data_IF_196113825672
#
_entry.id   IF_196113825672
#
_cell.length_a   1.000
_cell.length_b   1.000
_cell.length_c   1.000
_cell.angle_alpha   90.00
_cell.angle_beta   90.00
_cell.angle_gamma   90.00
#
_symmetry.space_group_name_H-M   'P 1'
#
loop_
_entity.id
_entity.type
_entity.pdbx_description
1 polymer ?
#
# COMPACT_ATOMS: atom_id res chain seq x y z
N UNK A 1 15.41 10.77 -12.02
CA UNK A 1 14.09 9.70 -12.18
C UNK A 1 14.49 8.09 -12.59
N UNK A 2 14.34 7.66 -11.18
CA UNK A 2 14.66 6.08 -11.24
C UNK A 2 13.92 5.09 -12.15
N UNK A 3 14.42 4.38 -13.15
CA UNK A 3 13.57 3.71 -13.47
C UNK A 3 13.90 2.05 -12.84
N UNK A 4 14.43 1.67 -11.64
CA UNK A 4 14.40 0.56 -11.40
C UNK A 4 13.22 -0.44 -10.48
N UNK A 5 12.20 0.41 -10.66
CA UNK A 5 11.08 0.18 -9.78
C UNK A 5 10.25 -1.14 -10.58
N UNK A 6 10.98 -1.81 -11.78
CA UNK A 6 10.62 -2.77 -12.45
C UNK A 6 10.52 -4.40 -11.96
N UNK A 7 9.37 -5.05 -11.00
CA UNK A 7 9.49 -6.01 -10.71
C UNK A 7 9.68 -6.18 -9.16
N UNK A 8 9.88 -4.72 -8.47
CA UNK A 8 10.06 -4.26 -7.19
C UNK A 8 8.51 -4.74 -6.70
N UNK A 9 8.67 -4.85 -5.01
CA UNK A 9 7.57 -5.19 -4.28
C UNK A 9 7.36 -4.25 -3.60
N UNK A 10 6.01 -4.04 -2.93
CA UNK A 10 5.61 -2.36 -2.18
C UNK A 10 5.20 -3.06 -1.03
N UNK A 11 5.99 -4.01 0.42
CA UNK A 11 5.24 -4.49 1.28
C UNK A 11 5.17 -2.97 2.22
N UNK A 12 6.39 -2.35 2.37
CA UNK A 12 6.28 -1.00 3.20
C UNK A 12 7.19 0.02 2.07
N UNK A 13 6.83 1.36 3.10
CA UNK A 13 7.72 2.95 1.92
C UNK A 13 8.79 2.39 2.72
N UNK A 14 9.37 2.06 3.64
CA UNK A 14 10.66 1.62 3.75
C UNK A 14 12.05 0.73 2.95
N UNK A 15 10.85 -0.03 2.11
CA UNK A 15 11.98 -1.11 1.48
C UNK A 15 12.04 -0.13 0.18
N UNK A 16 11.81 0.68 0.02
CA UNK A 16 12.17 1.82 -1.37
C UNK A 16 12.99 3.23 -0.61
N UNK A 17 13.40 4.03 -1.32
CA UNK A 17 14.10 5.13 -1.72
C UNK A 17 13.17 5.92 -1.70
N UNK A 18 13.77 7.28 -1.17
CA UNK A 18 13.09 8.24 -1.05
C UNK A 18 12.93 8.85 -2.49
N UNK A 19 13.68 8.88 -3.52
CA UNK A 19 13.79 8.68 -5.20
C UNK A 19 12.96 7.79 -5.98
N UNK A 20 12.37 6.92 -5.23
CA UNK A 20 11.64 5.37 -5.95
C UNK A 20 10.47 6.22 -5.72
N UNK A 21 10.23 6.66 -4.31
CA UNK A 21 9.14 7.17 -4.08
C UNK A 21 8.57 8.36 -4.36
N UNK A 22 9.24 9.24 -4.74
CA UNK A 22 9.33 10.77 -5.67
C UNK A 22 9.09 10.06 -6.72
N UNK A 23 9.52 9.27 -7.59
CA UNK A 23 9.13 8.47 -8.88
C UNK A 23 7.73 8.13 -9.06
N UNK A 24 7.22 7.11 -8.31
CA UNK A 24 6.18 7.18 -7.90
C UNK A 24 4.80 8.08 -8.14
N UNK A 25 5.31 8.66 -6.93
CA UNK A 25 4.25 10.07 -6.79
C UNK A 25 4.21 11.05 -8.00
N UNK A 26 5.33 11.63 -8.67
CA UNK A 26 5.34 11.78 -10.63
C UNK A 26 4.51 11.06 -11.19
N UNK A 27 5.17 9.96 -11.35
CA UNK A 27 4.02 9.39 -12.11
C UNK A 27 2.29 9.10 -11.85
N UNK A 28 1.87 9.29 -10.73
CA UNK A 28 1.11 9.29 -9.90
C UNK A 28 -0.20 11.47 -10.11
N UNK A 29 1.22 12.10 -10.66
CA UNK A 29 0.52 13.29 -10.89
C UNK A 29 0.40 13.04 -12.01
N UNK A 30 1.18 13.07 -13.14
CA UNK A 30 1.02 12.63 -14.73
C UNK A 30 -0.28 11.75 -15.01
N UNK A 31 -0.61 10.69 -13.96
CA UNK A 31 -1.94 9.42 -14.28
C UNK A 31 -2.86 10.51 -14.05
N UNK A 32 -3.03 11.59 -12.80
CA UNK A 32 -4.17 12.13 -12.29
C UNK A 32 -4.44 13.07 -13.37
N UNK A 33 -3.38 13.97 -14.14
CA UNK A 33 -3.48 14.78 -14.92
C UNK A 33 -4.09 14.47 -16.16
N UNK A 34 -3.55 13.35 -17.07
CA UNK A 34 -3.94 12.29 -18.28
C UNK A 34 -5.92 11.96 -17.71
N UNK A 35 -6.02 11.42 -16.87
CA UNK A 35 -7.21 10.98 -16.26
C UNK A 35 -8.35 12.07 -16.81
N UNK A 36 -8.07 13.42 -15.96
CA UNK A 36 -8.34 14.52 -16.06
C UNK A 36 -8.67 15.36 -17.28
N UNK A 37 -8.07 15.17 -18.00
CA UNK A 37 -8.10 15.29 -19.75
C UNK A 37 -8.46 14.82 -20.91
N UNK A 38 -9.18 13.55 -20.27
CA UNK A 38 -9.62 12.26 -20.80
C UNK A 38 -8.70 11.60 -21.57
N UNK A 39 -7.06 12.22 -21.67
CA UNK A 39 -6.36 11.65 -22.27
C UNK A 39 -6.07 10.16 -21.85
N UNK A 40 -5.93 8.99 -23.41
CA UNK A 40 -5.79 8.06 -23.14
C UNK A 40 -3.88 7.12 -22.70
N UNK A 41 -4.27 6.32 -21.42
CA UNK A 41 -2.58 5.74 -21.11
C UNK A 41 -3.18 4.59 -20.66
N UNK A 42 -3.13 3.40 -21.04
CA UNK A 42 -3.09 2.16 -21.14
C UNK A 42 -1.96 1.75 -20.91
N UNK A 43 -1.21 2.11 -20.23
CA UNK A 43 0.03 1.37 -19.86
C UNK A 43 0.10 -0.05 -19.74
N UNK A 44 -0.68 -0.68 -18.46
CA UNK A 44 -0.62 -1.91 -18.31
C UNK A 44 -1.93 -2.96 -19.36
N UNK A 45 -2.08 -2.76 -20.76
CA UNK A 45 -3.10 -3.41 -21.37
C UNK A 45 -2.34 -5.01 -21.57
N UNK A 46 -3.66 -5.63 -20.97
CA UNK A 46 -3.46 -6.77 -21.01
C UNK A 46 -3.27 -7.54 -19.48
N UNK A 47 -2.93 -6.84 -19.13
CA UNK A 47 -2.05 -7.63 -17.57
C UNK A 47 -3.06 -7.48 -16.82
N UNK A 48 -2.83 -8.61 -15.82
CA UNK A 48 -3.95 -8.83 -15.00
C UNK A 48 -3.41 -9.19 -13.09
N UNK A 49 -4.06 -8.02 -12.44
CA UNK A 49 -3.79 -8.17 -11.14
C UNK A 49 -4.72 -8.48 -10.38
N UNK A 50 -3.80 -9.92 -9.60
CA UNK A 50 -4.84 -10.79 -8.37
C UNK A 50 -4.76 -9.72 -7.17
N UNK A 51 -6.15 -9.80 -6.76
CA UNK A 51 -6.51 -8.81 -5.62
C UNK A 51 -6.91 -9.82 -4.62
N UNK A 52 -6.42 -10.03 -3.37
CA UNK A 52 -6.64 -10.97 -2.75
C UNK A 52 -6.72 -10.37 -1.34
N UNK A 53 -8.23 -10.77 -1.03
CA UNK A 53 -8.57 -10.36 0.31
C UNK A 53 -9.04 -11.03 1.45
N UNK A 54 -8.69 -10.88 2.50
CA UNK A 54 -8.40 -11.01 3.63
C UNK A 54 -10.12 -10.92 4.69
N UNK A 55 -9.71 -9.62 4.55
CA UNK A 55 -10.65 -8.56 4.75
C UNK A 55 -11.54 -8.07 3.94
N UNK A 56 -12.60 -7.49 3.95
CA UNK A 56 -13.18 -6.54 2.90
C UNK A 56 -12.54 -5.52 3.24
N UNK A 57 -12.53 -4.55 1.60
CA UNK A 57 -12.47 -2.94 1.70
C UNK A 57 -12.85 -2.40 0.93
N UNK A 58 -13.95 -1.66 0.74
CA UNK A 58 -14.65 -1.00 -0.57
C UNK A 58 -13.86 -0.25 -1.00
N UNK A 59 -13.14 0.87 -0.62
CA UNK A 59 -12.52 1.66 -0.89
C UNK A 59 -11.43 1.33 -1.56
N UNK A 60 -10.27 0.02 -1.13
CA UNK A 60 -9.26 -0.22 -1.69
C UNK A 60 -9.65 -1.18 -2.97
N UNK A 61 -10.52 -2.07 -3.01
CA UNK A 61 -10.73 -2.93 -3.89
C UNK A 61 -11.73 -1.69 -5.05
N UNK A 62 -12.28 -0.42 -5.02
CA UNK A 62 -12.68 0.35 -5.73
C UNK A 62 -11.92 0.75 -6.27
N UNK A 63 -10.48 1.19 -5.85
CA UNK A 63 -9.57 2.17 -6.06
C UNK A 63 -8.21 1.33 -6.99
N UNK A 64 -8.54 0.28 -6.49
CA UNK A 64 -7.58 -0.54 -7.47
C UNK A 64 -7.74 -1.30 -8.57
N UNK A 65 -9.08 -1.70 -8.41
CA UNK A 65 -10.32 -2.24 -10.02
C UNK A 65 -10.25 -0.97 -10.61
N UNK A 66 -10.58 0.07 -10.60
CA UNK A 66 -10.63 1.42 -11.04
C UNK A 66 -9.01 1.85 -11.82
N UNK A 67 -8.05 1.53 -10.52
CA UNK A 67 -6.80 1.77 -11.29
C UNK A 67 -5.94 1.15 -12.54
N UNK A 68 -6.52 -0.16 -11.91
CA UNK A 68 -6.48 -1.37 -13.06
C UNK A 68 -6.83 -1.25 -14.50
N UNK A 69 -8.07 -1.34 -14.85
CA UNK A 69 -9.01 -0.38 -15.63
C UNK A 69 -8.94 0.38 -16.68
N UNK A 70 -8.32 1.80 -16.17
CA UNK A 70 -7.65 2.74 -16.29
C UNK A 70 -6.32 2.79 -16.97
N UNK A 71 -5.60 1.69 -16.42
CA UNK A 71 -4.54 1.36 -17.14
C UNK A 71 -4.46 0.90 -18.68
N UNK A 72 -5.88 -0.07 -18.39
CA UNK A 72 -5.96 -0.78 -20.06
C UNK A 72 -5.89 -2.38 -19.26
N UNK A 73 -5.59 -2.65 -18.08
CA UNK A 73 -5.25 -3.73 -17.46
C UNK A 73 -7.05 -4.51 -16.47
N UNK A 74 -6.79 -5.50 -15.84
CA UNK A 74 -8.13 -6.20 -15.33
C UNK A 74 -7.24 -6.14 -13.81
N UNK A 75 -8.18 -5.83 -13.25
CA UNK A 75 -8.01 -5.84 -11.50
C UNK A 75 -8.78 -7.50 -11.31
N UNK A 76 -8.52 -8.47 -11.17
CA UNK A 76 -9.28 -9.84 -10.35
C UNK A 76 -9.59 -9.86 -9.13
N UNK A 77 -10.84 -9.57 -9.05
CA UNK A 77 -10.97 -9.65 -7.18
C UNK A 77 -10.85 -11.26 -6.53
N UNK A 78 -10.12 -11.46 -5.74
CA UNK A 78 -10.10 -12.93 -4.94
C UNK A 78 -10.53 -12.64 -3.45
N UNK A 79 -11.60 -13.22 -3.27
CA UNK A 79 -12.24 -13.25 -1.76
C UNK A 79 -11.49 -14.37 -1.01
N UNK A 80 -10.49 -14.52 -0.11
CA UNK A 80 -9.69 -15.00 0.52
C UNK A 80 -10.69 -16.85 1.04
N UNK A 81 -12.28 -16.12 1.25
CA UNK A 81 -12.86 -17.31 2.18
C UNK A 81 -13.71 -18.10 1.12
N UNK A 82 -13.71 -17.54 -0.54
CA UNK A 82 -14.37 -18.13 -1.31
C UNK A 82 -13.15 -19.24 -2.57
N UNK A 83 -11.80 -19.47 -1.48
CA UNK A 83 -10.75 -19.53 -2.57
C UNK A 83 -10.25 -20.83 -1.47
N UNK A 84 -9.48 -21.79 -2.13
CA UNK A 84 -8.58 -22.37 -1.81
C UNK A 84 -8.10 -22.21 -0.10
N UNK A 85 -7.83 -20.40 -0.24
CA UNK A 85 -6.77 -20.30 1.01
C UNK A 85 -7.40 -20.79 2.31
N UNK A 86 -9.06 -21.10 1.90
CA UNK A 86 -9.71 -21.70 3.26
C UNK A 86 -9.54 -22.53 3.89
N UNK A 87 -9.16 -23.37 2.79
CA UNK A 87 -8.72 -25.32 3.41
C UNK A 87 -7.08 -25.19 3.18
N UNK A 88 -6.55 -24.32 2.94
CA UNK A 88 -5.06 -24.45 3.59
C UNK A 88 -3.41 -24.29 2.78
N UNK A 89 -4.03 -23.48 1.96
CA UNK A 89 -2.99 -23.13 0.70
C UNK A 89 -2.20 -22.55 1.21
N UNK A 90 -0.79 -22.81 1.30
CA UNK A 90 0.05 -21.76 2.05
C UNK A 90 0.66 -20.59 1.32
N UNK A 91 1.30 -19.22 1.65
CA UNK A 91 1.64 -18.32 1.54
C UNK A 91 2.64 -18.29 -0.03
N UNK A 92 3.29 -19.49 0.26
CA UNK A 92 4.55 -20.25 -0.61
C UNK A 92 3.52 -20.72 -2.19
N UNK A 93 2.57 -21.32 -1.91
CA UNK A 93 1.61 -21.92 -3.17
C UNK A 93 0.64 -20.77 -3.34
N UNK A 94 0.46 -19.62 -3.07
CA UNK A 94 -0.11 -18.48 -3.57
C UNK A 94 0.60 -17.73 -4.52
N UNK A 95 2.14 -17.67 -3.94
CA UNK A 95 2.50 -16.70 -4.88
C UNK A 95 2.91 -17.55 -6.20
N UNK A 96 3.54 -19.00 -5.91
CA UNK A 96 3.69 -19.86 -6.79
C UNK A 96 2.52 -19.71 -8.20
N UNK A 97 1.33 -19.60 -7.35
CA UNK A 97 -0.15 -19.99 -8.44
C UNK A 97 -0.19 -18.45 -8.96
N UNK A 98 -0.29 -17.48 -8.26
CA UNK A 98 -0.52 -16.29 -8.33
C UNK A 98 0.27 -15.64 -9.66
N UNK A 99 1.13 -15.97 -9.03
CA UNK A 99 2.04 -15.31 -10.10
C UNK A 99 2.65 -15.57 -11.43
N UNK A 100 1.98 -17.09 -11.81
CA UNK A 100 2.26 -17.68 -13.10
C UNK A 100 1.14 -17.31 -14.09
N UNK A 101 -0.29 -16.88 -13.37
CA UNK A 101 -1.22 -16.55 -13.80
C UNK A 101 -2.03 -14.71 -14.38
N UNK A 102 -0.87 -14.25 -13.41
CA UNK A 102 -1.27 -12.65 -13.23
C UNK A 102 -0.06 -12.16 -13.55
N UNK A 103 0.54 -10.52 -13.48
CA UNK A 103 1.06 -9.87 -13.84
C UNK A 103 1.39 -8.88 -12.73
N UNK A 104 0.70 -9.16 -11.45
CA UNK A 104 1.05 -8.96 -10.36
C UNK A 104 0.23 -9.14 -9.33
N UNK A 105 0.48 -9.22 -7.90
CA UNK A 105 -0.68 -9.67 -6.47
C UNK A 105 -0.88 -8.46 -5.55
N UNK A 106 -1.94 -8.17 -5.41
CA UNK A 106 -1.92 -6.93 -4.43
C UNK A 106 -2.56 -8.05 -3.37
N UNK A 107 -2.29 -7.46 -2.00
CA UNK A 107 -2.93 -8.45 -0.88
C UNK A 107 -3.05 -7.57 0.39
N UNK A 108 -4.55 -8.00 0.82
CA UNK A 108 -4.75 -7.01 1.78
C UNK A 108 -5.24 -7.90 3.11
N UNK A 109 -4.25 -8.25 3.89
CA UNK A 109 -4.34 -8.95 5.56
C UNK A 109 -3.72 -8.27 6.68
N UNK A 110 -5.03 -7.93 7.06
CA UNK A 110 -4.52 -7.11 8.66
C UNK A 110 -5.04 -8.03 10.01
N UNK A 111 -4.62 -9.20 9.73
CA UNK A 111 -4.27 -9.92 10.94
C UNK A 111 -3.30 -10.14 11.81
N UNK A 112 -3.66 -9.70 12.72
CA UNK A 112 -2.98 -9.16 14.14
C UNK A 112 -1.49 -10.26 13.85
N UNK A 113 -0.14 -9.98 13.66
CA UNK A 113 0.91 -10.57 13.78
C UNK A 113 1.21 -11.84 12.91
N UNK A 114 0.24 -11.37 11.72
CA UNK A 114 0.29 -12.58 10.67
C UNK A 114 0.56 -11.82 9.32
N UNK A 115 -0.55 -10.94 9.19
CA UNK A 115 -0.59 -10.13 7.99
C UNK A 115 0.76 -9.12 6.97
N UNK A 116 1.54 -9.08 7.81
CA UNK A 116 2.78 -8.24 7.09
C UNK A 116 3.76 -9.85 6.74
N UNK A 117 4.26 -10.85 7.54
CA UNK A 117 4.67 -11.97 7.40
C UNK A 117 4.02 -12.93 6.18
N UNK A 118 3.18 -13.11 5.66
CA UNK A 118 2.33 -13.63 5.01
C UNK A 118 2.46 -13.21 3.64
N UNK A 119 2.17 -11.36 3.53
CA UNK A 119 2.80 -10.86 2.65
C UNK A 119 3.87 -10.86 1.90
N UNK A 120 4.84 -11.02 2.97
CA UNK A 120 6.22 -11.04 2.49
C UNK A 120 6.90 -12.52 2.26
N UNK A 121 6.40 -13.39 2.64
CA UNK A 121 6.41 -15.10 2.34
C UNK A 121 5.92 -15.40 0.92
N UNK A 122 4.37 -14.61 0.52
CA UNK A 122 3.89 -14.55 -0.43
C UNK A 122 4.84 -13.66 -1.65
N UNK A 123 5.84 -12.86 -1.55
CA UNK A 123 6.64 -12.24 -2.52
C UNK A 123 7.65 -12.82 -2.12
N UNK A 124 8.28 -13.12 -1.55
CA UNK A 124 9.63 -14.34 -1.78
C UNK A 124 9.23 -15.31 -2.58
N UNK A 125 8.41 -16.20 -2.64
CA UNK A 125 7.93 -17.15 -3.71
C UNK A 125 7.05 -16.54 -5.29
N UNK A 126 6.84 -15.42 -5.03
CA UNK A 126 6.30 -14.76 -6.16
C UNK A 126 7.06 -14.14 -7.89
N UNK A 127 6.94 -14.55 -9.27
CA UNK A 127 7.84 -14.32 -9.86
C UNK A 127 7.48 -12.93 -10.78
N UNK A 128 6.31 -12.40 -9.60
CA UNK A 128 5.52 -11.01 -10.21
C UNK A 128 5.39 -10.14 -8.65
N UNK A 129 5.68 -8.82 -9.01
CA UNK A 129 5.32 -7.70 -8.00
C UNK A 129 4.55 -8.10 -6.77
N UNK A 130 4.49 -8.08 -5.67
CA UNK A 130 3.73 -8.18 -4.96
C UNK A 130 3.53 -6.76 -4.16
N UNK A 131 2.08 -6.15 -3.94
CA UNK A 131 1.63 -5.21 -3.32
C UNK A 131 1.00 -5.46 -2.49
N UNK A 132 1.54 -4.69 -0.95
CA UNK A 132 0.74 -4.62 -0.08
C UNK A 132 -0.38 -3.62 0.31
N UNK A 133 -1.87 -3.84 -0.44
CA UNK A 133 -2.70 -2.78 -0.12
C UNK A 133 -3.17 -2.40 1.50
N UNK A 134 -2.89 -3.05 1.89
CA UNK A 134 -3.01 -3.24 3.66
C UNK A 134 -2.59 -4.09 4.59
N UNK A 135 -1.87 -4.66 5.19
CA UNK A 135 -1.35 -4.99 6.72
C UNK A 135 -1.22 -4.40 8.02
N UNK A 136 -1.34 -5.38 9.15
CA UNK A 136 -1.70 -5.11 10.31
C UNK A 136 -0.60 -3.68 10.90
N UNK A 137 0.81 -3.75 10.14
CA UNK A 137 1.33 -2.87 10.56
C UNK A 137 1.90 -1.97 9.22
N UNK A 138 1.28 -2.04 7.92
CA UNK A 138 2.08 -1.39 6.99
C UNK A 138 0.81 -0.77 6.31
N UNK A 139 0.44 0.53 5.57
CA UNK A 139 -0.69 0.98 5.00
C UNK A 139 -0.11 1.71 3.60
N UNK A 140 0.84 1.37 2.67
CA UNK A 140 1.96 2.10 1.92
C UNK A 140 0.87 2.94 0.91
N UNK A 141 0.37 2.05 0.37
CA UNK A 141 -0.72 2.81 -0.84
C UNK A 141 -2.00 4.07 -0.24
N UNK A 142 -2.21 4.15 1.10
CA UNK A 142 -2.52 5.13 1.44
C UNK A 142 -1.83 6.35 1.86
N UNK A 143 -0.31 5.86 2.23
CA UNK A 143 0.53 6.77 2.52
C UNK A 143 0.95 7.36 1.26
N UNK A 144 1.05 7.03 0.26
CA UNK A 144 1.18 7.73 -1.14
C UNK A 144 0.07 8.70 -1.25
N UNK A 145 -0.80 8.24 -1.10
CA UNK A 145 -2.40 9.35 -1.55
C UNK A 145 -1.96 10.43 -0.78
N UNK A 146 -1.37 9.91 0.96
CA UNK A 146 -1.51 11.04 1.93
C UNK A 146 -0.15 12.03 0.96
N UNK A 147 0.74 11.36 1.10
CA UNK A 147 1.59 12.26 0.71
C UNK A 147 1.55 13.40 -0.23
N UNK A 148 0.73 12.54 -1.76
CA UNK A 148 0.33 12.95 -2.83
C UNK A 148 -0.61 14.54 -2.50
N UNK A 149 -1.56 14.24 -1.60
CA UNK A 149 -2.48 15.19 -1.37
C UNK A 149 -1.74 16.43 -0.58
N UNK A 150 -0.81 15.99 0.28
CA UNK A 150 -0.08 17.22 0.99
C UNK A 150 0.57 17.86 -0.10
N UNK A 151 1.75 17.46 -1.05
CA UNK A 151 1.81 17.84 -1.98
C UNK A 151 1.21 18.85 -3.15
N UNK A 152 0.11 18.44 -3.11
CA UNK A 152 -0.87 19.32 -4.52
C UNK A 152 -1.50 20.07 -3.50
N UNK A 153 -1.89 20.33 -1.79
CA UNK A 153 -2.48 21.09 -1.26
C UNK A 153 -1.27 22.27 -0.46
N UNK A 154 -0.43 21.63 -0.41
CA UNK A 154 0.88 22.75 0.48
C UNK A 154 1.84 22.85 -0.76
N UNK A 155 1.87 22.50 -1.41
CA UNK A 155 3.55 22.54 -2.40
C UNK A 155 4.77 21.26 -2.15
N UNK A 156 4.95 21.58 -0.96
CA UNK A 156 6.26 20.44 -0.44
C UNK A 156 5.90 19.85 1.09
N UNK A 157 6.37 18.67 1.01
CA UNK A 157 6.63 17.70 2.37
C UNK A 157 7.61 18.58 3.93
N UNK A 158 8.62 18.79 3.06
CA UNK A 158 9.90 19.53 3.80
C UNK A 158 9.27 20.67 4.52
N UNK A 159 9.21 20.72 6.29
CA UNK A 159 9.39 21.49 7.09
C UNK A 159 7.83 22.25 7.20
N UNK A 160 6.49 20.67 6.64
CA UNK A 160 5.33 21.17 7.00
C UNK A 160 5.19 20.56 8.28
N UNK A 161 4.13 21.16 9.26
CA UNK A 161 3.85 20.35 10.00
C UNK A 161 2.69 19.56 9.84
N UNK A 162 2.07 18.37 10.32
CA UNK A 162 1.23 17.35 10.26
C UNK A 162 0.95 16.75 11.96
N UNK A 163 -0.04 17.17 12.12
CA UNK A 163 -0.80 16.02 13.47
C UNK A 163 -1.25 15.35 12.87
N UNK A 164 -1.45 13.80 12.94
CA UNK A 164 -1.89 12.46 13.45
C UNK A 164 -2.57 11.68 14.14
N UNK A 165 -4.03 12.08 14.20
CA UNK A 165 -4.61 11.31 15.49
C UNK A 165 -5.82 10.35 15.22
N UNK A 166 -5.48 9.68 16.13
CA UNK A 166 -6.15 8.32 15.98
C UNK A 166 -6.54 7.82 17.21
N UNK A 167 -8.21 7.47 17.68
CA UNK A 167 -8.74 6.91 18.92
C UNK A 167 -9.48 5.59 18.81
N UNK A 168 -10.32 5.37 19.67
CA UNK A 168 -11.31 3.70 19.57
C UNK A 168 -12.19 4.14 18.37
N UNK A 169 -12.50 3.12 17.48
CA UNK A 169 -13.47 3.13 17.04
C UNK A 169 -14.89 2.61 17.83
N UNK A 170 -15.48 2.74 17.64
CA UNK A 170 -17.29 2.21 17.97
C UNK A 170 -17.69 0.59 17.29
N UNK A 171 -16.99 0.60 16.06
CA UNK A 171 -16.67 -0.28 14.90
C UNK A 171 -15.61 -1.73 15.88
N UNK A 172 -15.30 -2.67 14.90
CA UNK A 172 -14.27 -3.50 15.25
C UNK A 172 -12.63 -2.67 15.45
N UNK A 173 -11.91 -2.94 15.74
CA UNK A 173 -10.39 -2.45 16.04
C UNK A 173 -9.83 -2.21 14.72
N UNK A 174 -9.54 -1.23 14.29
CA UNK A 174 -9.04 -0.81 13.16
C UNK A 174 -7.23 -0.98 13.24
N UNK A 175 -6.52 -1.35 12.41
CA UNK A 175 -5.32 -1.44 12.07
C UNK A 175 -4.62 0.11 12.48
N UNK A 176 -3.58 -0.22 13.42
CA UNK A 176 -3.06 0.93 13.74
C UNK A 176 -2.05 1.18 12.50
N UNK A 177 -2.07 0.42 11.51
CA UNK A 177 -1.48 0.38 10.19
C UNK A 177 -1.07 2.08 9.42
N UNK A 178 -1.98 2.38 9.53
CA UNK A 178 -2.09 4.05 8.48
C UNK A 178 -1.40 5.05 9.77
N UNK A 179 -1.36 5.41 11.16
CA UNK A 179 -0.61 6.12 11.86
C UNK A 179 0.82 5.52 12.23
N UNK A 180 1.42 4.14 11.77
CA UNK A 180 2.34 4.00 11.75
C UNK A 180 3.03 4.13 10.52
N UNK A 181 2.65 3.75 9.50
CA UNK A 181 2.95 4.41 7.89
C UNK A 181 2.94 5.69 7.79
N UNK A 182 2.38 6.44 8.21
CA UNK A 182 2.41 8.29 8.16
C UNK A 182 3.79 8.32 8.90
N UNK A 183 3.28 8.12 9.98
CA UNK A 183 4.90 8.36 11.08
C UNK A 183 5.92 8.44 10.51
N UNK A 184 6.23 7.23 10.08
CA UNK A 184 7.32 6.93 9.11
C UNK A 184 7.96 8.22 8.25
N UNK A 185 7.04 7.73 7.10
CA UNK A 185 6.99 8.86 5.83
C UNK A 185 7.00 10.38 6.26
N UNK A 186 6.79 10.87 7.17
CA UNK A 186 6.37 12.04 7.73
C UNK A 186 7.60 12.79 7.94
N UNK A 187 8.13 12.08 8.85
CA UNK A 187 9.67 12.28 9.52
C UNK A 187 10.37 12.01 8.36
N UNK A 188 10.88 10.88 7.50
CA UNK A 188 11.40 10.74 6.41
C UNK A 188 11.45 11.85 5.61
N UNK A 189 10.82 12.55 5.06
CA UNK A 189 9.99 13.43 4.36
C UNK A 189 10.61 14.99 4.73
N UNK A 190 10.78 15.00 6.21
CA UNK A 190 10.90 16.06 7.03
C UNK A 190 10.00 16.93 7.63
N UNK A 191 9.06 16.39 7.41
CA UNK A 191 7.78 16.93 8.06
C UNK A 191 8.01 16.81 10.00
N UNK A 192 7.30 18.06 10.39
CA UNK A 192 7.27 18.17 12.00
C UNK A 192 6.19 17.20 11.95
N UNK A 193 6.03 16.19 12.84
CA UNK A 193 5.08 15.09 13.66
C UNK A 193 4.62 15.85 14.74
N UNK A 194 3.43 15.60 14.98
CA UNK A 194 2.35 15.65 16.61
C UNK A 194 1.68 14.31 16.31
N UNK A 195 1.66 13.14 17.08
CA UNK A 195 0.96 12.40 17.55
C UNK A 195 -0.09 12.48 18.84
N UNK A 196 -1.12 12.36 18.61
CA UNK A 196 -2.47 12.75 19.24
C UNK A 196 -3.15 11.51 20.10
N UNK A 197 -3.15 10.65 20.77
CA UNK A 197 -3.68 9.24 20.72
C UNK A 197 -4.05 8.82 22.60
N UNK A 198 -4.85 8.24 22.59
CA UNK A 198 -4.98 8.09 23.90
C UNK A 198 -3.75 6.82 24.30
N UNK A 199 -3.63 6.85 25.91
CA UNK A 199 -2.69 6.16 25.57
C UNK A 199 -2.24 4.89 25.83
N UNK A 200 -3.44 3.85 25.69
CA UNK A 200 -3.33 2.74 25.41
C UNK A 200 -3.35 2.27 24.08
N UNK A 201 -3.14 3.27 22.71
CA UNK A 201 -2.90 3.13 21.24
C UNK A 201 -1.90 3.87 21.11
N UNK A 202 -0.56 3.08 21.79
CA UNK A 202 0.70 3.14 21.53
C UNK A 202 0.96 2.77 19.62
N UNK A 203 1.91 3.25 19.16
CA UNK A 203 2.67 2.77 17.81
C UNK A 203 3.97 1.94 18.32
N UNK A 204 3.82 0.73 17.36
CA UNK A 204 5.33 0.16 17.88
C UNK A 204 6.38 0.37 18.02
N UNK A 205 7.11 -0.16 18.87
CA UNK A 205 8.40 0.75 19.62
C UNK A 205 9.26 0.76 18.21
N UNK A 206 9.21 -0.37 17.61
CA UNK A 206 10.72 -0.52 16.58
C UNK A 206 9.92 0.79 15.00
N UNK A 207 8.43 1.44 15.30
CA UNK A 207 8.13 1.99 14.04
C UNK A 207 8.62 3.76 14.89
N UNK A 208 8.61 3.82 16.20
CA UNK A 208 9.22 4.71 17.22
C UNK A 208 10.24 5.27 16.92
N UNK A 209 11.36 3.71 17.16
CA UNK A 209 12.60 4.12 16.99
C UNK A 209 12.84 4.70 15.32
N UNK A 210 12.26 3.99 14.18
CA UNK A 210 12.71 4.35 13.18
C UNK A 210 12.26 5.82 12.79
N UNK A 211 11.16 6.62 13.16
CA UNK A 211 11.16 7.70 12.77
C UNK A 211 11.65 8.45 13.63
N UNK A 212 12.18 8.35 14.55
CA UNK A 212 13.17 9.75 15.18
C UNK A 212 15.10 8.98 15.12
N UNK A 213 14.99 8.15 13.43
CA UNK A 213 16.29 8.38 13.24
C UNK A 213 16.49 9.42 12.28
#
# INVERSE_FOLDING_TARGET
MQTGLRGRDLVALSDWTNEEIETALDVAFDLKRKRALGELHPYLRDRVLAMLFFFSSTRTRASFEAGMAQLGGHGMFMESRTTQISHGDTAKEIGEILGRYNDGIAIRNVTPGVGNQYIRDVAAASRVPVLNMQCEIYHPFQILADLMTIIEKKGRLKGQSITISWAYASSYQKPISVPQSLVLAATRFGMNVKLVHPPEFELMPSIVAEAEA
#
